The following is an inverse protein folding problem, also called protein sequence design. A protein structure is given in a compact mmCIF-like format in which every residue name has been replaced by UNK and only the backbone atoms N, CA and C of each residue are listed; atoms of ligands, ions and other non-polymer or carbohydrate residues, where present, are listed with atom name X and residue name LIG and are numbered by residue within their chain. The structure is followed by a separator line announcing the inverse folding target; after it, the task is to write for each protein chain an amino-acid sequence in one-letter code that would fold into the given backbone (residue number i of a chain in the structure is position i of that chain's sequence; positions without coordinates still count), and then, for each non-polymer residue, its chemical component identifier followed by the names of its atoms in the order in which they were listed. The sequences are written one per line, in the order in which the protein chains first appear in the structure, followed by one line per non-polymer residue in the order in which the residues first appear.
data_IF_186763720117
#
_entry.id   IF_186763720117
#
_cell.length_a   1.000
_cell.length_b   1.000
_cell.length_c   1.000
_cell.angle_alpha   90.00
_cell.angle_beta   90.00
_cell.angle_gamma   90.00
#
_symmetry.space_group_name_H-M   'P 1'
#
loop_
_entity.id
_entity.type
_entity.pdbx_description
1 polymer ?
#
# COMPACT_ATOMS: atom_id res chain seq x y z
N UNK A 1 63.73 14.22 -13.86
CA UNK A 1 63.86 13.88 -15.25
C UNK A 1 64.08 12.91 -15.12
N UNK A 2 63.54 11.52 -15.05
CA UNK A 2 62.14 10.97 -15.90
C UNK A 2 61.52 10.35 -14.62
N UNK A 3 60.34 10.26 -13.84
CA UNK A 3 59.17 9.50 -13.41
C UNK A 3 58.99 8.08 -14.06
N UNK A 4 59.53 6.86 -13.66
CA UNK A 4 58.75 5.82 -14.45
C UNK A 4 58.01 4.74 -13.36
N UNK A 5 56.56 4.88 -13.93
CA UNK A 5 55.40 4.36 -13.50
C UNK A 5 55.80 2.63 -13.42
N UNK A 6 55.86 1.84 -12.30
CA UNK A 6 55.66 0.82 -12.23
C UNK A 6 54.05 0.64 -11.68
N UNK A 7 53.63 0.14 -12.78
CA UNK A 7 52.14 -0.40 -11.82
C UNK A 7 52.07 -1.27 -10.33
N UNK A 8 51.17 -0.85 -9.55
CA UNK A 8 51.40 -1.65 -8.48
C UNK A 8 49.55 -2.01 -8.80
N UNK A 9 49.28 -3.47 -8.81
CA UNK A 9 48.02 -4.13 -9.36
C UNK A 9 47.32 -3.82 -7.69
N UNK A 10 46.94 -2.85 -7.31
CA UNK A 10 45.87 -2.51 -6.04
C UNK A 10 44.60 -3.66 -6.58
N UNK A 11 44.53 -4.78 -5.68
CA UNK A 11 43.50 -5.71 -5.81
C UNK A 11 41.72 -5.13 -5.99
N UNK A 12 40.85 -5.22 -7.01
CA UNK A 12 39.64 -4.81 -6.87
C UNK A 12 39.41 -5.24 -5.72
N UNK A 13 38.85 -4.99 -4.75
CA UNK A 13 38.08 -5.35 -3.39
C UNK A 13 36.73 -5.97 -4.24
N UNK A 14 36.24 -6.77 -4.04
CA UNK A 14 35.60 -7.48 -4.22
C UNK A 14 34.12 -7.21 -3.21
N UNK A 15 33.36 -5.89 -3.79
CA UNK A 15 32.42 -5.38 -3.11
C UNK A 15 31.20 -6.19 -2.21
N UNK A 16 31.59 -6.52 -1.43
CA UNK A 16 30.51 -7.37 -0.42
C UNK A 16 29.40 -6.72 0.48
N UNK A 17 28.35 -6.85 -0.03
CA UNK A 17 27.76 -6.38 0.62
C UNK A 17 26.95 -6.74 1.92
N UNK A 18 27.09 -6.15 3.20
CA UNK A 18 27.01 -6.62 4.72
C UNK A 18 25.57 -7.80 4.57
N UNK A 19 25.58 -8.39 4.79
CA UNK A 19 24.42 -9.60 5.07
C UNK A 19 23.33 -8.72 5.98
N UNK A 20 21.94 -8.50 5.20
CA UNK A 20 20.86 -7.85 6.35
C UNK A 20 19.88 -9.05 6.42
N UNK A 21 19.93 -9.20 7.63
CA UNK A 21 18.49 -10.13 7.38
C UNK A 21 17.34 -9.44 7.55
N UNK A 22 16.54 -9.57 6.33
CA UNK A 22 15.16 -9.00 6.14
C UNK A 22 14.34 -9.46 6.55
N UNK A 23 13.50 -9.16 7.92
CA UNK A 23 12.42 -9.75 8.02
C UNK A 23 11.47 -10.34 7.57
N UNK A 24 10.56 -11.34 7.82
CA UNK A 24 8.80 -11.71 6.97
C UNK A 24 7.97 -10.74 7.50
N UNK A 25 7.54 -10.70 6.31
CA UNK A 25 6.15 -9.57 6.72
C UNK A 25 5.45 -9.94 7.11
N UNK A 26 3.58 -10.08 8.23
CA UNK A 26 2.82 -9.61 8.31
C UNK A 26 2.66 -8.80 7.47
N UNK A 27 1.08 -8.80 6.82
CA UNK A 27 0.60 -7.16 6.29
C UNK A 27 -0.69 -7.33 6.30
N UNK A 28 -1.32 -6.24 6.83
CA UNK A 28 -2.85 -6.29 7.36
C UNK A 28 -3.42 -5.40 6.34
N UNK A 29 -3.92 -5.45 5.26
CA UNK A 29 -4.83 -4.67 4.33
C UNK A 29 -6.74 -4.16 5.40
N UNK A 30 -6.47 -3.04 5.20
CA UNK A 30 -7.43 -2.31 5.59
C UNK A 30 -8.02 -1.19 3.99
N UNK A 31 -9.42 -1.77 3.84
CA UNK A 31 -10.05 -1.14 2.42
C UNK A 31 -11.54 -0.30 3.22
N UNK A 32 -10.84 0.59 3.17
CA UNK A 32 -12.67 1.71 2.99
C UNK A 32 -13.31 1.42 2.15
N UNK A 33 -14.41 0.92 2.97
CA UNK A 33 -15.99 0.82 2.44
C UNK A 33 -16.97 1.37 2.11
N UNK A 34 -16.46 2.78 2.54
CA UNK A 34 -17.72 3.84 2.11
C UNK A 34 -18.28 4.28 0.87
N UNK A 35 -19.48 4.96 0.83
CA UNK A 35 -19.86 5.16 -0.73
C UNK A 35 -19.10 5.10 -1.97
N UNK A 36 -18.33 5.95 -1.84
CA UNK A 36 -17.32 6.22 -2.46
C UNK A 36 -16.32 5.00 -2.73
N UNK A 37 -16.26 3.74 -2.75
CA UNK A 37 -15.73 2.33 -2.88
C UNK A 37 -16.59 1.93 -3.98
N UNK A 38 -17.96 2.88 -4.59
CA UNK A 38 -18.74 1.98 -5.63
C UNK A 38 -18.62 2.56 -6.60
N UNK A 39 -17.40 3.71 -6.61
CA UNK A 39 -17.61 4.64 -8.16
C UNK A 39 -16.78 3.91 -9.08
N UNK A 40 -17.42 3.77 -10.31
CA UNK A 40 -16.61 3.05 -11.21
C UNK A 40 -15.38 3.58 -12.06
N UNK A 41 -14.89 2.79 -11.95
CA UNK A 41 -13.27 2.50 -12.48
C UNK A 41 -13.33 3.18 -14.40
N UNK A 42 -12.54 4.30 -14.80
CA UNK A 42 -12.70 4.15 -16.17
C UNK A 42 -11.69 3.20 -16.74
N UNK A 43 -12.16 2.33 -17.82
CA UNK A 43 -11.49 1.52 -18.86
C UNK A 43 -11.42 0.19 -18.00
N UNK A 44 -11.59 0.06 -16.96
CA UNK A 44 -11.85 -1.33 -16.00
C UNK A 44 -13.17 -2.34 -15.93
N UNK A 45 -13.19 -2.95 -17.09
CA UNK A 45 -14.16 -3.97 -17.20
C UNK A 45 -14.06 -4.93 -16.22
N UNK A 46 -15.38 -5.56 -15.83
CA UNK A 46 -15.27 -6.61 -14.80
C UNK A 46 -15.11 -8.01 -16.02
N UNK A 47 -14.88 -9.46 -16.10
CA UNK A 47 -15.07 -10.83 -16.40
C UNK A 47 -15.86 -10.61 -17.51
N UNK A 48 -17.46 -10.06 -16.74
CA UNK A 48 -18.63 -10.19 -17.13
C UNK A 48 -18.96 -8.82 -18.08
N UNK A 49 -18.48 -7.87 -18.42
CA UNK A 49 -18.30 -6.74 -19.72
C UNK A 49 -19.03 -5.81 -18.70
N UNK A 50 -19.48 -5.94 -17.33
CA UNK A 50 -19.88 -4.56 -16.85
C UNK A 50 -18.22 -3.73 -15.98
N UNK A 51 -19.23 -2.85 -16.02
CA UNK A 51 -18.65 -1.64 -15.41
C UNK A 51 -17.84 -2.31 -13.96
N UNK A 52 -16.25 -1.68 -13.79
CA UNK A 52 -15.81 -2.08 -12.64
C UNK A 52 -15.54 -1.21 -12.00
N UNK A 53 -16.29 -1.58 -9.86
CA UNK A 53 -16.14 -0.53 -8.95
C UNK A 53 -14.33 -0.04 -8.95
N UNK A 54 -14.55 0.97 -7.75
CA UNK A 54 -12.95 1.18 -7.22
C UNK A 54 -13.07 -0.59 -6.36
N UNK A 55 -13.98 -0.67 -5.57
CA UNK A 55 -13.99 -2.25 -4.53
C UNK A 55 -13.62 -3.16 -5.42
N UNK A 56 -14.33 -3.44 -6.42
CA UNK A 56 -14.09 -4.58 -7.29
C UNK A 56 -12.38 -4.70 -7.77
N UNK A 57 -11.94 -3.47 -8.25
CA UNK A 57 -10.66 -3.27 -9.03
C UNK A 57 -9.69 -3.66 -7.65
N UNK A 58 -10.14 -2.89 -6.18
CA UNK A 58 -8.95 -3.14 -5.03
C UNK A 58 -9.18 -4.61 -4.96
N UNK A 59 -10.33 -5.63 -4.79
CA UNK A 59 -10.38 -6.77 -4.53
C UNK A 59 -8.93 -7.32 -5.52
N UNK A 60 -9.20 -7.64 -6.95
CA UNK A 60 -7.82 -7.51 -7.72
C UNK A 60 -6.72 -7.38 -7.54
N UNK A 61 -7.33 -5.72 -7.26
CA UNK A 61 -5.51 -5.19 -7.31
C UNK A 61 -4.60 -6.01 -5.78
N UNK A 62 -5.09 -6.16 -4.80
CA UNK A 62 -4.99 -6.76 -3.40
C UNK A 62 -4.16 -8.60 -3.92
N UNK A 63 -5.40 -9.49 -4.70
CA UNK A 63 -5.24 -10.76 -5.28
C UNK A 63 -4.10 -10.75 -6.00
N UNK A 64 -3.89 -9.97 -7.15
CA UNK A 64 -2.33 -9.37 -7.50
C UNK A 64 -1.10 -9.19 -6.37
N UNK A 65 -1.11 -8.41 -5.66
CA UNK A 65 -0.26 -8.57 -4.88
C UNK A 65 -0.28 -9.26 -3.85
N UNK A 66 -0.96 -10.31 -3.45
CA UNK A 66 -0.46 -11.47 -2.38
C UNK A 66 0.00 -12.51 -3.14
N UNK A 67 -0.12 -12.54 -4.52
CA UNK A 67 0.57 -13.60 -5.58
C UNK A 67 1.70 -13.43 -5.64
N UNK A 68 2.15 -12.13 -5.75
CA UNK A 68 3.55 -11.68 -6.55
C UNK A 68 4.38 -11.59 -5.12
N UNK A 69 3.87 -11.23 -3.72
CA UNK A 69 4.38 -10.89 -2.83
C UNK A 69 4.33 -12.65 -2.01
N UNK A 70 4.03 -13.33 -2.47
CA UNK A 70 4.19 -14.79 -1.87
C UNK A 70 5.23 -15.47 -3.07
N UNK A 71 5.07 -14.69 -4.49
CA UNK A 71 6.06 -15.42 -5.06
C UNK A 71 7.39 -15.01 -4.40
N UNK A 72 7.42 -13.56 -4.00
CA UNK A 72 9.23 -12.89 -3.63
C UNK A 72 9.24 -13.76 -2.13
N UNK A 73 8.46 -13.75 -1.58
CA UNK A 73 8.67 -14.67 -0.27
C UNK A 73 7.84 -15.31 0.16
N UNK A 74 7.35 -16.26 0.21
CA UNK A 74 6.35 -17.40 0.23
C UNK A 74 6.20 -17.67 2.13
N UNK A 75 7.02 -16.68 2.84
CA UNK A 75 6.63 -16.88 4.42
C UNK A 75 5.95 -15.23 4.74
N UNK A 76 5.59 -14.96 4.01
CA UNK A 76 4.81 -13.51 3.49
C UNK A 76 3.16 -13.86 4.40
N UNK A 77 2.38 -13.02 5.10
CA UNK A 77 1.01 -13.58 6.14
C UNK A 77 0.04 -12.52 5.50
N UNK A 78 -0.80 -12.54 5.71
CA UNK A 78 -1.90 -11.83 5.54
C UNK A 78 -3.27 -11.80 6.08
N UNK A 79 -3.63 -10.69 6.80
CA UNK A 79 -4.97 -10.35 7.59
C UNK A 79 -5.88 -9.36 6.90
N UNK A 80 -7.13 -8.97 6.79
CA UNK A 80 -7.90 -7.92 6.27
C UNK A 80 -8.90 -7.42 7.09
N UNK A 81 -9.15 -6.49 7.06
CA UNK A 81 -9.85 -5.39 7.73
C UNK A 81 -11.12 -4.28 6.81
N UNK A 82 -11.79 -3.95 7.09
CA UNK A 82 -12.50 -3.15 6.31
C UNK A 82 -12.92 -1.98 7.24
N UNK A 83 -12.80 -0.93 6.78
CA UNK A 83 -13.06 0.87 7.41
C UNK A 83 -14.17 1.51 6.97
N UNK A 84 -15.33 1.36 7.44
CA UNK A 84 -16.72 1.79 7.87
C UNK A 84 -16.32 3.36 8.72
N UNK A 85 -16.82 3.63 9.46
CA UNK A 85 -16.79 4.03 10.66
C UNK A 85 -15.62 4.22 11.65
N UNK A 86 -15.18 2.80 11.31
CA UNK A 86 -13.85 2.44 12.51
C UNK A 86 -13.70 1.13 11.45
N UNK A 87 -12.54 0.42 11.67
CA UNK A 87 -11.92 -0.56 11.34
C UNK A 87 -12.90 -1.69 12.15
N UNK A 88 -12.72 -2.63 11.14
CA UNK A 88 -13.79 -4.14 11.26
C UNK A 88 -12.71 -5.32 11.16
N UNK A 89 -12.90 -6.16 11.70
CA UNK A 89 -11.79 -7.37 11.17
C UNK A 89 -12.97 -8.18 9.95
N UNK A 90 -12.33 -8.51 8.86
CA UNK A 90 -12.96 -9.64 7.82
C UNK A 90 -12.32 -10.96 8.34
N UNK A 91 -10.74 -10.88 8.08
CA UNK A 91 -10.13 -12.28 8.60
C UNK A 91 -9.18 -11.46 9.87
N UNK A 92 -9.17 -12.15 10.42
CA UNK A 92 -7.96 -11.46 11.85
C UNK A 92 -6.86 -12.79 11.86
N UNK A 93 -6.78 -13.60 11.36
CA UNK A 93 -5.76 -14.62 11.02
C UNK A 93 -4.96 -14.22 9.86
N UNK A 94 -3.60 -13.95 10.39
CA UNK A 94 -2.41 -13.97 9.79
C UNK A 94 -2.29 -15.63 8.64
N UNK A 95 -2.29 -15.22 7.34
CA UNK A 95 -2.08 -16.74 6.49
C UNK A 95 -1.28 -16.34 5.12
N UNK A 96 -1.15 -17.42 4.83
CA UNK A 96 -0.20 -17.48 3.26
C UNK A 96 -1.22 -17.47 2.61
N UNK A 97 -2.27 -18.32 2.63
CA UNK A 97 -3.13 -19.31 1.61
C UNK A 97 -4.17 -17.98 0.87
N UNK A 98 -3.89 -18.29 -0.23
CA UNK A 98 -4.52 -17.12 -1.12
C UNK A 98 -5.64 -17.24 -0.83
N UNK A 99 -7.08 -18.51 -0.96
CA UNK A 99 -8.26 -18.76 -0.28
C UNK A 99 -8.44 -17.82 1.00
N UNK A 100 -7.92 -17.71 1.58
CA UNK A 100 -8.23 -16.75 2.85
C UNK A 100 -8.71 -15.46 2.30
N UNK A 101 -8.09 -14.94 1.60
CA UNK A 101 -8.27 -13.58 1.11
C UNK A 101 -9.52 -13.55 0.43
N UNK A 102 -9.80 -14.62 -0.78
CA UNK A 102 -10.94 -14.75 -1.65
C UNK A 102 -12.07 -14.52 -0.43
N UNK A 103 -12.09 -15.39 0.83
CA UNK A 103 -13.11 -15.52 1.75
C UNK A 103 -13.23 -14.38 2.29
N UNK A 104 -12.09 -13.85 2.85
CA UNK A 104 -12.27 -12.29 2.86
C UNK A 104 -13.20 -11.21 2.16
N UNK A 105 -12.49 -11.21 0.55
CA UNK A 105 -13.41 -10.21 -0.84
C UNK A 105 -15.10 -11.02 -0.31
N UNK A 106 -15.19 -12.20 -0.51
CA UNK A 106 -17.02 -12.12 -0.73
C UNK A 106 -17.74 -11.74 0.02
N UNK A 107 -16.98 -10.95 1.94
CA UNK A 107 -18.04 -10.48 2.70
C UNK A 107 -17.67 -9.08 2.83
N UNK A 108 -16.65 -8.79 2.32
CA UNK A 108 -16.25 -7.11 1.79
C UNK A 108 -17.45 -6.39 0.95
N UNK A 109 -18.12 -5.66 1.38
CA UNK A 109 -19.14 -4.91 0.99
C UNK A 109 -19.36 -3.53 1.06
N UNK A 110 -19.28 -2.75 0.40
CA UNK A 110 -19.93 -1.07 0.57
C UNK A 110 -20.81 -0.66 1.45
N UNK A 111 -20.65 0.24 2.25
CA UNK A 111 -21.07 0.61 3.44
C UNK A 111 -22.26 1.80 2.37
N UNK A 112 -23.64 2.16 2.59
CA UNK A 112 -24.27 3.25 2.10
C UNK A 112 -24.23 3.97 2.90
N UNK A 113 -23.51 3.83 4.66
CA UNK A 113 -23.36 5.68 5.45
C UNK A 113 -21.99 6.05 5.54
N UNK A 114 -22.07 7.42 4.49
CA UNK A 114 -21.21 8.31 4.83
C UNK A 114 -20.79 9.26 6.29
N UNK A 115 -20.67 7.75 7.18
CA UNK A 115 -19.64 8.21 8.57
C UNK A 115 -18.57 8.87 8.36
N UNK A 116 -18.33 9.39 9.43
CA UNK A 116 -16.43 9.42 9.91
C UNK A 116 -16.16 8.41 9.53
N UNK A 117 -14.38 8.74 9.84
CA UNK A 117 -13.31 7.73 9.33
C UNK A 117 -12.22 7.33 10.58
N UNK A 118 -12.60 6.61 11.76
CA UNK A 118 -11.96 6.61 12.82
C UNK A 118 -10.79 5.70 12.67
N UNK A 119 -9.57 5.84 12.40
CA UNK A 119 -8.52 5.18 12.30
C UNK A 119 -7.94 4.27 13.32
N UNK A 120 -8.49 4.91 14.66
CA UNK A 120 -8.07 4.81 16.62
C UNK A 120 -7.93 3.32 16.62
N UNK A 121 -9.25 2.52 15.79
CA UNK A 121 -9.07 1.45 16.42
C UNK A 121 -7.95 0.79 15.33
N UNK A 122 -8.14 0.58 13.60
CA UNK A 122 -6.97 0.01 13.28
C UNK A 122 -5.76 0.37 13.80
N UNK A 123 -5.18 1.41 14.67
CA UNK A 123 -4.21 1.42 14.59
C UNK A 123 -3.83 1.02 16.20
N UNK A 124 -4.75 0.87 17.12
CA UNK A 124 -4.47 0.11 18.14
C UNK A 124 -4.54 -1.48 17.96
N UNK A 125 -5.14 -2.08 16.99
CA UNK A 125 -5.18 -3.33 16.24
C UNK A 125 -3.60 -3.71 15.73
N UNK A 126 -3.22 -2.51 14.81
CA UNK A 126 -1.58 -2.63 14.25
C UNK A 126 -0.67 -2.78 14.93
N UNK A 127 -0.76 -1.96 16.15
CA UNK A 127 0.03 -2.51 17.31
C UNK A 127 0.11 -3.30 18.02
N UNK A 128 -0.74 -4.08 18.24
CA UNK A 128 -1.47 -5.05 19.02
C UNK A 128 -0.69 -5.78 18.15
N UNK A 129 -0.60 -6.42 16.80
CA UNK A 129 -0.44 -7.65 16.33
C UNK A 129 0.70 -7.06 16.08
N UNK A 130 2.10 -5.87 16.03
CA UNK A 130 3.13 -5.71 15.55
C UNK A 130 3.59 -6.55 17.07
N UNK A 131 3.32 -5.88 18.13
CA UNK A 131 3.92 -6.77 18.94
C UNK A 131 3.97 -8.50 18.71
N UNK A 132 3.13 -9.24 18.72
CA UNK A 132 3.11 -10.53 17.97
C UNK A 132 3.85 -10.70 17.35
N UNK A 133 3.81 -10.20 16.13
CA UNK A 133 4.64 -10.31 14.88
C UNK A 133 5.94 -10.31 15.23
N UNK A 134 6.20 -9.04 15.51
CA UNK A 134 8.06 -9.11 16.35
C UNK A 134 8.38 -10.13 17.22
N UNK A 135 7.49 -10.54 18.22
CA UNK A 135 7.93 -12.04 19.08
C UNK A 135 8.23 -13.22 18.04
N UNK A 136 7.63 -13.54 16.69
CA UNK A 136 8.17 -14.10 15.70
C UNK A 136 9.08 -13.70 14.92
N UNK A 137 9.82 -12.52 15.31
CA UNK A 137 10.94 -11.91 14.04
C UNK A 137 10.42 -11.68 12.87
N UNK A 138 9.17 -11.08 12.86
CA UNK A 138 8.20 -10.28 11.43
C UNK A 138 8.08 -8.81 11.77
N UNK A 139 8.06 -8.39 10.95
CA UNK A 139 7.47 -6.98 10.70
C UNK A 139 5.90 -6.81 10.55
N UNK A 140 4.96 -5.98 11.12
CA UNK A 140 3.58 -5.54 10.63
C UNK A 140 3.74 -4.38 9.51
N UNK A 141 3.45 -4.27 8.57
CA UNK A 141 2.86 -3.35 7.30
C UNK A 141 1.34 -3.05 7.72
N UNK A 142 0.96 -2.38 7.80
CA UNK A 142 -0.33 -2.37 7.06
C UNK A 142 -0.78 -1.36 5.64
N UNK A 143 -1.40 -1.80 4.84
CA UNK A 143 -1.92 -1.20 3.78
C UNK A 143 -3.15 -0.58 3.77
N UNK A 144 -3.33 0.94 3.85
CA UNK A 144 -4.81 1.26 3.61
C UNK A 144 -4.95 1.70 2.63
N UNK A 145 -6.29 1.59 2.38
CA UNK A 145 -6.64 1.67 0.90
C UNK A 145 -7.70 2.60 1.48
N UNK A 146 -7.75 4.19 0.92
CA UNK A 146 -9.34 5.13 1.26
C UNK A 146 -9.38 5.63 0.15
N UNK A 147 -11.13 5.93 0.12
CA UNK A 147 -11.54 5.69 -0.70
C UNK A 147 -12.53 7.17 -0.42
N UNK A 148 -12.72 7.53 0.36
CA UNK A 148 -14.02 8.74 1.01
C UNK A 148 -12.62 10.35 0.61
N UNK A 149 -13.36 10.84 -0.06
CA UNK A 149 -12.74 12.14 -0.54
C UNK A 149 -13.44 13.67 0.27
N UNK A 150 -14.27 13.39 0.63
CA UNK A 150 -15.17 14.70 1.32
C UNK A 150 -15.34 14.33 3.31
N UNK A 151 -14.21 13.06 3.49
CA UNK A 151 -14.21 12.30 4.96
C UNK A 151 -12.72 12.53 5.57
N UNK A 152 -12.14 13.16 6.34
CA UNK A 152 -10.48 13.75 6.69
C UNK A 152 -10.91 12.48 8.03
N UNK A 153 -9.82 11.26 7.91
CA UNK A 153 -9.51 10.64 8.87
C UNK A 153 -8.88 10.80 10.17
N UNK A 154 -9.56 9.93 10.82
CA UNK A 154 -9.06 11.41 12.56
C UNK A 154 -8.60 9.93 13.00
N UNK A 155 -7.69 9.94 13.97
CA UNK A 155 -7.33 9.37 15.09
C UNK A 155 -7.02 9.95 16.26
N UNK A 156 -6.71 9.11 17.55
CA UNK A 156 -6.25 9.59 18.59
C UNK A 156 -5.55 8.11 19.46
N UNK A 157 -4.00 8.48 18.72
CA UNK A 157 -2.63 7.95 19.07
C UNK A 157 -1.19 9.10 19.92
N UNK A 158 -0.36 7.99 20.20
CA UNK A 158 0.35 8.36 21.32
C UNK A 158 1.03 9.08 20.36
N UNK A 159 2.40 10.24 20.96
CA UNK A 159 3.36 10.76 20.33
C UNK A 159 4.52 9.35 20.15
N UNK A 160 5.45 9.48 19.40
CA UNK A 160 6.50 8.39 19.68
C UNK A 160 6.23 7.01 19.49
N UNK A 161 5.03 6.35 19.25
CA UNK A 161 4.61 5.28 19.31
C UNK A 161 4.77 4.80 17.62
N UNK A 162 5.76 4.19 17.16
CA UNK A 162 5.98 3.54 15.67
C UNK A 162 6.63 2.44 16.34
N UNK A 163 5.47 1.38 15.73
CA UNK A 163 5.36 -0.45 15.91
C UNK A 163 5.10 -0.68 14.58
N UNK A 164 4.46 0.01 13.95
CA UNK A 164 4.11 -1.10 12.71
C UNK A 164 4.65 -0.03 11.85
N UNK A 165 4.66 -0.22 10.10
CA UNK A 165 4.45 0.63 8.73
C UNK A 165 3.21 0.88 8.61
N UNK A 166 3.19 1.85 7.91
CA UNK A 166 1.46 2.06 7.12
C UNK A 166 1.75 2.60 5.33
N UNK A 167 1.58 2.14 4.98
CA UNK A 167 1.20 2.66 3.39
C UNK A 167 -0.50 3.34 3.48
N UNK A 168 -0.49 3.77 2.63
CA UNK A 168 -1.63 4.28 1.96
C UNK A 168 -1.87 4.84 0.67
N UNK A 169 -2.67 4.24 0.18
CA UNK A 169 -3.38 3.92 -1.59
C UNK A 169 -4.43 5.21 -1.20
N UNK A 170 -4.64 6.35 -1.76
CA UNK A 170 -5.42 7.04 -1.47
C UNK A 170 -6.37 6.92 -2.94
N UNK A 171 -7.71 6.50 -2.94
CA UNK A 171 -8.30 6.86 -4.03
C UNK A 171 -9.41 8.04 -4.59
N UNK A 172 -9.32 8.78 -5.18
CA UNK A 172 -10.14 9.94 -5.27
C UNK A 172 -10.86 10.77 -6.49
N UNK A 173 -12.13 11.27 -6.18
CA UNK A 173 -12.29 12.23 -7.35
C UNK A 173 -11.35 13.57 -7.30
N UNK A 174 -11.45 14.57 -8.12
CA UNK A 174 -10.82 15.61 -8.44
C UNK A 174 -11.96 16.59 -7.58
N UNK A 175 -10.97 17.64 -6.97
CA UNK A 175 -12.00 18.21 -6.18
C UNK A 175 -12.99 19.10 -7.00
N UNK A 176 -14.22 18.90 -6.45
CA UNK A 176 -15.64 19.75 -6.20
C UNK A 176 -16.31 20.16 -5.39
N UNK A 177 -17.74 20.41 -5.48
CA UNK A 177 -18.01 21.51 -4.51
C UNK A 177 -18.39 20.42 -3.03
N UNK A 178 -18.52 18.98 -3.02
CA UNK A 178 -18.67 18.41 -1.96
C UNK A 178 -17.78 17.24 -1.51
N UNK A 179 -16.18 17.52 -1.86
CA UNK A 179 -15.42 16.64 -1.83
C UNK A 179 -14.21 17.95 -1.07
N UNK A 180 -13.28 17.50 -0.87
CA UNK A 180 -11.83 18.30 -0.47
C UNK A 180 -10.66 17.38 -0.31
N UNK A 181 -10.26 16.81 -1.58
CA UNK A 181 -9.34 15.65 -1.86
C UNK A 181 -7.78 15.71 -0.66
N UNK A 182 -7.55 17.37 -0.97
CA UNK A 182 -6.21 17.80 -0.33
C UNK A 182 -6.32 17.50 0.64
N UNK A 183 -7.10 17.94 1.56
CA UNK A 183 -7.33 18.40 3.38
C UNK A 183 -7.10 16.93 3.37
N UNK A 184 -8.13 16.23 2.72
CA UNK A 184 -7.55 14.41 2.82
C UNK A 184 -6.54 13.49 2.88
N UNK A 185 -6.28 14.37 1.94
CA UNK A 185 -4.19 13.88 1.58
C UNK A 185 -3.48 13.92 2.66
N UNK A 186 -3.41 15.20 3.11
CA UNK A 186 -2.83 16.15 4.07
C UNK A 186 -3.11 15.09 5.85
N UNK A 187 -4.37 15.03 5.56
CA UNK A 187 -4.26 13.89 7.01
C UNK A 187 -4.43 12.51 7.02
N UNK A 188 -3.75 12.08 5.63
CA UNK A 188 -3.29 10.48 5.51
C UNK A 188 -1.61 10.81 5.14
N UNK A 189 -0.95 11.84 5.11
CA UNK A 189 0.18 12.07 5.53
C UNK A 189 0.63 12.05 6.63
N UNK A 190 0.08 12.70 7.60
CA UNK A 190 0.27 12.68 8.79
C UNK A 190 0.12 11.91 9.61
N UNK A 191 -1.10 10.94 9.30
CA UNK A 191 -1.50 9.37 9.78
C UNK A 191 -0.45 8.84 9.48
N UNK A 192 0.15 8.31 8.55
CA UNK A 192 1.70 7.96 8.10
C UNK A 192 2.99 8.03 8.60
N UNK A 193 3.32 9.25 8.96
CA UNK A 193 4.52 9.65 9.33
C UNK A 193 4.21 9.97 10.98
N UNK A 194 3.37 10.02 11.48
CA UNK A 194 2.91 9.54 12.67
C UNK A 194 3.74 8.11 13.78
N UNK A 195 2.78 7.00 12.56
CA UNK A 195 2.87 5.81 13.13
C UNK A 195 3.93 4.97 12.70
N UNK A 196 4.40 5.18 11.56
CA UNK A 196 5.37 4.61 10.61
C UNK A 196 6.74 4.44 11.23
N UNK A 197 6.86 3.23 11.64
CA UNK A 197 8.54 2.61 11.95
C UNK A 197 9.32 2.71 10.93
N UNK A 198 9.31 2.42 9.78
CA UNK A 198 10.36 2.33 8.91
C UNK A 198 9.36 3.84 7.54
N UNK A 199 9.86 4.02 6.94
CA UNK A 199 9.22 4.80 5.54
C UNK A 199 7.82 4.44 5.05
N UNK A 200 7.11 5.16 5.38
CA UNK A 200 5.52 4.46 4.53
C UNK A 200 5.18 5.47 3.18
N UNK A 201 4.34 4.95 2.65
CA UNK A 201 4.39 5.52 1.37
C UNK A 201 3.08 5.91 1.30
N UNK A 202 1.96 7.12 0.54
CA UNK A 202 1.11 7.83 0.38
C UNK A 202 1.01 8.13 -1.07
N UNK A 203 0.64 7.01 -1.83
CA UNK A 203 0.09 6.83 -3.09
C UNK A 203 -1.05 7.43 -3.43
N UNK A 204 -1.60 9.07 -4.34
CA UNK A 204 -2.68 9.00 -4.42
C UNK A 204 -3.39 8.90 -6.10
N UNK A 205 -4.24 9.12 -6.63
CA UNK A 205 -4.94 9.04 -7.63
C UNK A 205 -6.31 9.85 -7.52
N UNK A 206 -6.42 11.01 -8.83
CA UNK A 206 -7.65 11.20 -8.61
C UNK A 206 -8.33 11.26 -9.75
N UNK A 207 -7.73 10.34 -10.98
CA UNK A 207 -8.11 9.65 -12.48
C UNK A 207 -8.58 8.70 -12.41
N UNK A 208 -9.21 8.34 -11.55
CA UNK A 208 -10.08 7.00 -11.77
C UNK A 208 -9.96 5.76 -12.92
N UNK A 209 -8.60 5.58 -13.02
CA UNK A 209 -7.57 4.50 -13.65
C UNK A 209 -7.35 3.53 -12.90
N UNK A 210 -8.13 2.34 -13.21
CA UNK A 210 -7.45 0.72 -12.54
C UNK A 210 -5.80 0.39 -12.92
N UNK A 211 -5.77 0.81 -14.03
CA UNK A 211 -3.77 0.70 -14.47
C UNK A 211 -3.33 1.52 -13.10
N UNK A 212 -3.74 2.46 -12.39
CA UNK A 212 -2.96 3.51 -12.01
C UNK A 212 -2.68 2.66 -10.14
N UNK A 213 -3.87 1.99 -9.77
CA UNK A 213 -4.07 1.32 -8.81
C UNK A 213 -3.43 0.17 -8.74
N UNK A 214 -3.16 -0.80 -9.65
CA UNK A 214 -2.55 -2.04 -9.93
C UNK A 214 -1.12 -1.66 -9.90
N UNK A 215 -0.77 -0.07 -10.22
CA UNK A 215 0.94 0.30 -10.32
C UNK A 215 0.98 0.39 -8.74
N UNK A 216 0.44 1.25 -8.33
CA UNK A 216 0.61 1.48 -7.12
C UNK A 216 0.35 0.02 -5.99
N UNK A 217 -0.12 -0.97 -6.00
CA UNK A 217 0.24 -1.95 -5.60
C UNK A 217 1.46 -2.72 -5.65
N UNK A 218 2.11 -2.34 -7.24
CA UNK A 218 3.27 -3.30 -7.45
C UNK A 218 4.41 -2.20 -7.15
N UNK A 219 4.52 -1.15 -6.78
CA UNK A 219 5.04 -0.26 -5.95
C UNK A 219 5.29 -0.73 -4.71
N UNK A 220 4.47 -0.88 -4.18
CA UNK A 220 4.12 -1.05 -2.61
C UNK A 220 4.64 -2.86 -2.14
N UNK A 221 5.12 -3.68 -3.66
CA UNK A 221 5.44 -4.99 -3.27
C UNK A 221 6.91 -4.31 -3.05
N UNK A 222 7.69 -3.22 -2.78
CA UNK A 222 8.94 -2.89 -2.02
C UNK A 222 8.60 -3.73 -0.06
N UNK A 223 9.86 -4.53 0.42
CA UNK A 223 9.74 -4.17 1.47
C UNK A 223 9.87 -3.31 2.50
N UNK A 224 9.61 -3.00 3.54
CA UNK A 224 9.74 -1.44 4.14
C UNK A 224 11.21 -1.37 4.65
N UNK A 225 12.03 -2.52 5.05
CA UNK A 225 13.59 -2.20 5.06
C UNK A 225 14.18 -2.52 4.08
N UNK A 226 13.67 -2.22 2.96
CA UNK A 226 14.78 -2.08 1.76
C UNK A 226 14.20 -1.05 0.77
N UNK A 227 12.89 -0.41 0.80
CA UNK A 227 12.89 0.28 -0.07
C UNK A 227 13.67 1.63 0.29
N UNK A 228 13.08 2.57 -1.08
CA UNK A 228 13.75 3.85 -0.72
C UNK A 228 12.60 4.87 -0.23
N UNK A 229 12.74 6.19 -0.15
CA UNK A 229 11.91 7.22 0.11
C UNK A 229 11.37 7.37 -0.85
N UNK A 230 9.61 7.76 -0.63
CA UNK A 230 8.92 7.84 -1.82
C UNK A 230 9.49 9.13 -2.64
N UNK A 231 10.09 9.90 -3.03
CA UNK A 231 10.68 11.01 -3.35
C UNK A 231 11.62 10.62 -4.21
N UNK A 232 11.97 9.43 -4.13
CA UNK A 232 13.12 8.49 -5.01
C UNK A 232 13.04 7.49 -5.93
N UNK A 233 11.62 7.34 -5.96
CA UNK A 233 10.88 6.58 -6.64
C UNK A 233 10.95 6.87 -8.01
N UNK A 234 11.88 6.44 -9.13
CA UNK A 234 11.60 6.85 -10.96
C UNK A 234 10.69 5.50 -11.34
N UNK A 235 9.26 6.36 -11.55
CA UNK A 235 9.08 5.52 -11.77
C UNK A 235 8.92 5.61 -13.71
N UNK A 236 9.15 4.12 -14.38
CA UNK A 236 9.77 4.14 -16.00
C UNK A 236 8.33 5.08 -16.52
N UNK A 237 9.30 5.82 -17.13
CA UNK A 237 8.26 6.74 -17.84
C UNK A 237 7.58 6.35 -18.78
N UNK A 238 6.01 6.65 -19.20
CA UNK A 238 5.47 6.08 -19.74
C UNK A 238 6.03 6.34 -21.14
N UNK A 239 6.28 4.15 -21.68
CA UNK A 239 6.41 4.57 -22.98
C UNK A 239 5.87 4.50 -23.77
N UNK A 240 5.20 5.54 -24.39
CA UNK A 240 4.52 6.37 -25.17
C UNK A 240 4.75 7.69 -25.83
N UNK A 241 5.20 7.93 -27.35
CA UNK A 241 5.87 8.80 -27.97
C UNK A 241 6.55 8.98 -28.76
N UNK A 242 7.25 8.00 -29.10
CA UNK A 242 8.30 7.95 -30.26
C UNK A 242 7.81 7.73 -31.39
N UNK A 243 7.28 8.76 -32.22
CA UNK A 243 6.84 8.77 -33.48
C UNK A 243 6.80 7.30 -34.60
N UNK A 244 5.69 6.95 -34.70
CA UNK A 244 5.39 6.04 -36.10
C UNK A 244 4.15 7.09 -36.98
N UNK A 245 5.08 8.71 -37.17
CA UNK A 245 4.86 8.78 -38.72
C UNK A 245 6.30 9.48 -39.35
N UNK A 246 6.91 8.24 -39.79
CA UNK A 246 7.83 7.80 -41.17
C UNK A 246 7.50 6.74 -41.26
N UNK A 247 6.84 6.65 -42.56
CA UNK A 247 7.03 5.75 -44.21
C UNK A 247 5.61 6.10 -44.63
#
# INVERSE_FOLDING_TARGET
MEGIVEGDGSGAGRYTLRPTRISNEDILFCVDVGPESMVELKVAMSPNGRPSTRLDSIKQAILVFINAKLTINPENRFAFASLGKSASWLRKEFSSEVESAFAAFRVLSATSSSSNADLTSLFRVAAHEAKKSRAQNRLLRVILIYCRSSIRPHYQWPVNQKLFTLDVVYLHEKPGPDNYPQEVYNSLVDAVEHVSEYEGYTLETGQLLARILFCYMCMLLSHPQQRCPQDQLDMPKKVAGSRLNDY
#
